data_IF_010413433527
#
_entry.id   IF_010413433527
#
_cell.length_a   1.000
_cell.length_b   1.000
_cell.length_c   1.000
_cell.angle_alpha   90.00
_cell.angle_beta   90.00
_cell.angle_gamma   90.00
#
_symmetry.space_group_name_H-M   'P 1'
#
loop_
_entity.id
_entity.type
_entity.pdbx_description
1 polymer ?
#
# COMPACT_ATOMS: atom_id res chain seq x y z
N UNK A 1 11.18 -54.91 19.83
CA UNK A 1 11.96 -54.11 19.38
C UNK A 1 11.47 -52.63 18.85
N UNK A 2 10.88 -51.74 19.03
CA UNK A 2 10.08 -50.23 19.08
C UNK A 2 10.66 -49.57 17.79
N UNK A 3 10.10 -49.55 16.80
CA UNK A 3 11.08 -48.91 15.67
C UNK A 3 11.12 -47.31 16.09
N UNK A 4 12.12 -46.80 16.26
CA UNK A 4 12.09 -45.01 15.79
C UNK A 4 11.80 -44.54 14.45
N UNK A 5 10.78 -44.48 14.43
CA UNK A 5 10.47 -43.22 13.21
C UNK A 5 10.28 -41.93 13.41
N UNK A 6 11.85 -41.56 12.37
CA UNK A 6 12.00 -40.31 12.62
C UNK A 6 10.94 -39.06 12.44
N UNK A 7 10.39 -38.38 12.71
CA UNK A 7 9.73 -37.45 12.27
C UNK A 7 10.32 -36.50 11.00
N UNK A 8 9.31 -36.89 9.91
CA UNK A 8 9.84 -36.61 8.32
C UNK A 8 10.10 -35.12 9.04
N UNK A 9 11.04 -34.27 7.90
CA UNK A 9 11.74 -32.74 7.76
C UNK A 9 10.07 -32.23 7.41
N UNK A 10 9.70 -31.00 7.75
CA UNK A 10 8.41 -30.28 6.80
C UNK A 10 9.45 -29.93 5.20
N UNK A 11 8.58 -30.71 4.79
CA UNK A 11 8.28 -30.40 3.16
C UNK A 11 8.36 -29.15 2.96
N UNK A 12 9.23 -28.50 2.66
CA UNK A 12 8.93 -27.03 2.48
C UNK A 12 7.92 -27.15 1.05
N UNK A 13 6.96 -27.38 1.23
CA UNK A 13 5.74 -26.48 -0.18
C UNK A 13 6.10 -25.15 -0.57
N UNK A 14 6.48 -25.00 -1.31
CA UNK A 14 6.40 -23.23 -2.04
C UNK A 14 4.92 -22.99 -1.43
N UNK A 15 4.94 -22.23 -0.52
CA UNK A 15 3.73 -21.69 0.27
C UNK A 15 3.40 -20.36 -0.98
N UNK A 16 2.34 -20.73 -1.87
CA UNK A 16 1.74 -19.77 -2.29
C UNK A 16 1.79 -18.29 -1.66
N UNK A 17 2.08 -17.33 -1.92
CA UNK A 17 2.14 -16.49 -1.08
C UNK A 17 0.22 -15.79 -1.16
N UNK A 18 -0.21 -16.45 -0.35
CA UNK A 18 -1.52 -16.55 -0.78
C UNK A 18 -2.42 -15.87 -1.61
N UNK A 19 -3.22 -15.78 -2.14
CA UNK A 19 -3.96 -14.49 -3.44
C UNK A 19 -4.60 -14.01 -2.23
N UNK A 20 -5.26 -14.14 -1.36
CA UNK A 20 -6.13 -13.73 -0.53
C UNK A 20 -5.30 -12.52 0.09
N UNK A 21 -3.82 -12.47 0.82
CA UNK A 21 -3.12 -11.49 1.06
C UNK A 21 -2.61 -10.35 0.30
N UNK A 22 -2.42 -10.65 -1.02
CA UNK A 22 -2.83 -9.41 -2.39
C UNK A 22 -4.26 -8.95 -2.52
N UNK A 23 -5.55 -9.43 -2.40
CA UNK A 23 -6.45 -9.05 -2.52
C UNK A 23 -7.05 -8.36 -1.29
N UNK A 24 -6.76 -8.81 -0.08
CA UNK A 24 -6.75 -8.09 1.12
C UNK A 24 -6.39 -6.66 1.09
N UNK A 25 -4.54 -6.55 0.47
CA UNK A 25 -4.13 -5.63 0.97
C UNK A 25 -4.62 -4.62 -0.19
N UNK A 26 -4.94 -5.12 -1.66
CA UNK A 26 -5.69 -4.26 -2.32
C UNK A 26 -6.89 -3.55 -2.15
N UNK A 27 -7.45 -4.20 -1.70
CA UNK A 27 -8.65 -3.48 -0.74
C UNK A 27 -8.20 -2.77 0.77
N UNK A 28 -7.55 -2.76 1.46
CA UNK A 28 -6.79 -1.95 2.31
C UNK A 28 -6.65 -0.49 1.41
N UNK A 29 -5.53 -0.59 0.25
CA UNK A 29 -5.53 0.52 -0.18
C UNK A 29 -6.29 1.52 -0.45
N UNK A 30 -7.33 0.66 -1.78
CA UNK A 30 -8.40 1.62 -1.59
C UNK A 30 -9.53 2.34 -0.85
N UNK A 31 -9.73 1.02 0.42
CA UNK A 31 -10.20 2.21 1.79
C UNK A 31 -9.19 3.50 2.29
N UNK A 32 -8.23 3.59 1.82
CA UNK A 32 -6.79 4.61 2.65
C UNK A 32 -7.11 5.62 1.53
N UNK A 33 -7.67 5.18 0.08
CA UNK A 33 -7.31 6.25 -0.89
C UNK A 33 -8.23 6.85 -1.06
N UNK A 34 -9.78 6.53 -0.62
CA UNK A 34 -11.16 6.52 -0.45
C UNK A 34 -10.93 7.23 0.84
N UNK A 35 -10.43 7.21 2.25
CA UNK A 35 -9.98 8.29 3.23
C UNK A 35 -9.15 9.26 3.15
N UNK A 36 -8.17 9.19 2.32
CA UNK A 36 -7.51 10.46 1.81
C UNK A 36 -7.84 11.27 0.78
N UNK A 37 -9.63 10.74 0.00
CA UNK A 37 -10.40 11.66 -1.15
C UNK A 37 -11.61 12.30 0.13
N UNK A 38 -11.53 11.47 0.80
CA UNK A 38 -13.06 12.06 1.49
C UNK A 38 -12.15 13.16 2.59
N UNK A 39 -11.41 13.12 2.92
CA UNK A 39 -10.13 14.00 3.74
C UNK A 39 -10.16 15.20 3.21
N UNK A 40 -9.82 14.69 2.20
CA UNK A 40 -9.35 16.13 0.84
C UNK A 40 -10.50 16.97 0.66
N UNK A 41 -11.88 16.41 0.67
CA UNK A 41 -13.21 17.07 -0.18
C UNK A 41 -13.15 18.12 1.74
N UNK A 42 -13.39 17.02 2.43
CA UNK A 42 -13.62 18.08 3.85
C UNK A 42 -12.49 18.92 4.26
N UNK A 43 -11.77 19.04 4.15
CA UNK A 43 -10.49 19.80 4.31
C UNK A 43 -10.59 21.44 3.52
N UNK A 44 -11.08 20.67 2.02
CA UNK A 44 -11.37 22.07 0.75
C UNK A 44 -13.02 22.93 1.62
N UNK A 45 -13.84 22.14 1.66
CA UNK A 45 -15.34 22.43 2.28
C UNK A 45 -14.76 23.38 3.39
N UNK A 46 -14.36 22.87 4.39
CA UNK A 46 -13.90 23.79 5.77
C UNK A 46 -12.35 25.02 5.39
N UNK A 47 -11.71 24.76 4.03
CA UNK A 47 -11.04 25.84 3.72
C UNK A 47 -11.67 27.47 2.99
N UNK A 48 -13.11 26.69 2.41
CA UNK A 48 -13.88 27.39 1.46
C UNK A 48 -14.67 28.28 2.31
N UNK A 49 -15.05 27.98 3.49
CA UNK A 49 -16.12 28.40 4.57
C UNK A 49 -15.37 29.46 5.34
N UNK A 50 -13.94 29.53 5.38
CA UNK A 50 -12.91 29.93 6.24
C UNK A 50 -11.81 31.38 5.98
N UNK A 51 -11.96 31.95 6.88
CA UNK A 51 -10.60 33.21 6.54
C UNK A 51 -9.52 33.33 7.79
N UNK A 52 -8.53 34.01 7.39
CA UNK A 52 -7.28 34.02 8.11
C UNK A 52 -6.54 32.58 8.52
N UNK A 53 -6.08 32.55 9.64
CA UNK A 53 -5.43 31.72 10.38
C UNK A 53 -6.31 30.16 10.07
N UNK A 54 -7.26 29.94 10.55
CA UNK A 54 -8.59 28.51 10.01
C UNK A 54 -8.04 28.42 8.85
N UNK A 55 -8.21 29.34 7.79
CA UNK A 55 -8.00 28.76 6.66
C UNK A 55 -6.51 28.07 6.31
N UNK A 56 -5.46 29.02 6.73
CA UNK A 56 -4.41 28.33 6.69
C UNK A 56 -4.35 26.81 7.39
N UNK A 57 -5.19 26.93 8.48
CA UNK A 57 -4.93 25.31 8.95
C UNK A 57 -5.53 24.25 8.41
N UNK A 58 -6.47 24.68 7.77
CA UNK A 58 -7.36 23.82 6.81
C UNK A 58 -6.62 23.40 5.46
N UNK A 59 -5.79 24.33 4.85
CA UNK A 59 -4.98 24.23 4.04
C UNK A 59 -3.69 23.56 4.53
N UNK A 60 -3.16 23.40 5.45
CA UNK A 60 -2.05 22.91 6.12
C UNK A 60 -2.11 21.45 6.32
N UNK A 61 -4.01 21.14 6.53
CA UNK A 61 -4.30 19.49 6.34
C UNK A 61 -4.20 19.19 5.23
N UNK A 62 -4.64 19.91 3.83
CA UNK A 62 -4.75 19.60 2.34
C UNK A 62 -3.55 19.55 2.23
N UNK A 63 -2.02 19.80 2.75
CA UNK A 63 -0.86 19.39 2.66
C UNK A 63 -0.39 18.23 3.27
N UNK A 64 -1.01 17.68 4.15
CA UNK A 64 -0.58 16.75 5.17
C UNK A 64 -1.17 15.18 4.47
N UNK A 65 -2.82 15.67 3.62
CA UNK A 65 -3.13 14.73 3.10
C UNK A 65 -2.67 14.51 1.20
N UNK A 66 -1.99 15.28 0.88
CA UNK A 66 -1.54 15.19 -0.12
C UNK A 66 -0.20 14.32 -0.10
N UNK A 67 0.75 14.65 0.88
CA UNK A 67 2.25 13.90 1.51
C UNK A 67 1.40 12.61 1.46
N UNK A 68 0.76 12.15 2.64
CA UNK A 68 -0.11 10.98 2.78
C UNK A 68 -0.44 10.24 1.48
N UNK A 69 -1.09 11.30 0.46
CA UNK A 69 -1.04 10.23 -0.78
C UNK A 69 0.17 9.91 -1.71
N UNK A 70 1.44 10.76 -1.54
CA UNK A 70 2.31 10.82 -2.44
C UNK A 70 2.95 9.44 -1.55
N UNK A 71 3.43 9.51 -0.49
CA UNK A 71 3.90 7.97 0.46
C UNK A 71 3.17 6.68 0.39
N UNK A 72 1.55 6.59 0.33
CA UNK A 72 0.95 5.18 -0.50
C UNK A 72 1.42 5.26 -1.95
N UNK A 73 1.82 6.01 -2.98
CA UNK A 73 2.00 6.03 -4.24
C UNK A 73 3.67 5.15 -4.10
N UNK A 74 4.25 5.76 -3.64
CA UNK A 74 6.03 5.64 -3.52
C UNK A 74 6.24 4.14 -2.88
N UNK A 75 5.21 3.81 -1.71
CA UNK A 75 5.18 2.30 -1.33
C UNK A 75 4.74 1.46 -2.15
N UNK A 76 3.84 1.88 -3.24
CA UNK A 76 3.14 0.68 -4.34
C UNK A 76 4.03 0.74 -5.45
N UNK A 77 5.23 2.01 -5.43
CA UNK A 77 6.15 1.79 -7.04
C UNK A 77 7.24 0.18 -6.26
N UNK A 78 7.44 0.16 -5.03
CA UNK A 78 8.51 -0.35 -4.38
C UNK A 78 7.70 -1.67 -4.47
N UNK A 79 6.78 -2.11 -4.45
CA UNK A 79 5.97 -3.41 -4.70
C UNK A 79 5.89 -4.17 -6.11
N UNK A 80 6.14 -2.85 -7.20
CA UNK A 80 6.14 -3.44 -8.56
C UNK A 80 7.68 -3.91 -9.21
N UNK A 81 7.56 -5.55 -9.61
CA UNK A 81 8.56 -6.54 -9.70
C UNK A 81 9.09 -6.06 -10.69
N UNK A 82 10.53 -5.42 -9.87
CA UNK A 82 11.40 -5.06 -11.25
C UNK A 82 12.08 -6.12 -12.45
N UNK A 83 11.08 -5.97 -13.83
CA UNK A 83 11.49 -6.94 -15.03
C UNK A 83 12.66 -6.97 -15.06
N UNK A 84 13.64 -7.93 -14.82
CA UNK A 84 15.03 -7.87 -15.62
C UNK A 84 14.59 -7.85 -16.67
N UNK A 85 15.20 -6.76 -17.54
CA UNK A 85 15.44 -6.41 -18.90
C UNK A 85 15.58 -7.86 -20.04
N UNK A 86 15.21 -8.69 -20.65
CA UNK A 86 15.48 -9.72 -21.02
C UNK A 86 15.54 -9.54 -22.48
N UNK A 87 16.21 -8.49 -22.97
CA UNK A 87 17.30 -7.77 -23.96
C UNK A 87 18.13 -7.99 -23.98
N UNK A 88 18.91 -9.05 -24.68
CA UNK A 88 19.99 -9.30 -25.02
C UNK A 88 20.62 -10.69 -24.72
N UNK A 89 20.03 -11.35 -25.74
CA UNK A 89 20.76 -12.65 -25.48
C UNK A 89 20.13 -13.90 -27.17
N UNK A 90 20.20 -13.20 -28.05
CA UNK A 90 20.35 -13.64 -28.96
C UNK A 90 21.45 -13.66 -29.58
N UNK A 91 22.64 -14.51 -29.33
CA UNK A 91 23.82 -15.24 -29.69
C UNK A 91 23.77 -16.27 -29.99
#
# INVERSE_FOLDING_TARGET
MTKKLVPDPPTSSPVPIAAHDLNHFEMQLNQVYDVLRCATAIAYECADNLQGQPRDLAMGSMHLIGHARKMVHELLDQLQPVVPDTDGLAN
#
